data_IF_542110781972
#
_entry.id   IF_542110781972
#
_cell.length_a   1.000
_cell.length_b   1.000
_cell.length_c   1.000
_cell.angle_alpha   90.00
_cell.angle_beta   90.00
_cell.angle_gamma   90.00
#
_symmetry.space_group_name_H-M   'P 1'
#
loop_
_entity.id
_entity.type
_entity.pdbx_description
1 polymer ?
#
# COMPACT_ATOMS: atom_id res chain seq x y z
N UNK A 1 25.09 -11.19 59.23
CA UNK A 1 23.82 -12.24 58.60
C UNK A 1 23.21 -10.99 57.71
N UNK A 2 23.15 -11.12 56.87
CA UNK A 2 22.81 -11.96 55.87
C UNK A 2 21.91 -11.27 54.65
N UNK A 3 22.34 -10.63 53.74
CA UNK A 3 21.63 -10.34 52.18
C UNK A 3 20.22 -10.88 52.08
N UNK A 4 19.33 -10.24 51.16
CA UNK A 4 19.15 -10.61 49.71
C UNK A 4 18.49 -9.11 49.12
N UNK A 5 19.11 -9.56 47.94
CA UNK A 5 19.08 -8.86 46.44
C UNK A 5 17.91 -9.22 45.75
N UNK A 6 16.79 -8.27 45.38
CA UNK A 6 15.91 -8.43 44.36
C UNK A 6 15.67 -7.18 43.25
N UNK A 7 16.42 -7.89 42.30
CA UNK A 7 16.68 -7.18 40.59
C UNK A 7 14.67 -7.08 39.95
N UNK A 8 14.23 -6.01 40.10
CA UNK A 8 12.95 -5.81 39.04
C UNK A 8 13.78 -5.85 37.46
N UNK A 9 13.45 -6.57 36.94
CA UNK A 9 13.77 -7.07 35.68
C UNK A 9 12.91 -5.80 34.67
N UNK A 10 13.48 -5.95 33.51
CA UNK A 10 13.42 -4.26 32.81
C UNK A 10 12.12 -5.80 32.02
N UNK A 11 10.99 -5.04 31.32
CA UNK A 11 10.17 -5.01 30.59
C UNK A 11 10.40 -4.61 29.00
N UNK A 12 11.38 -5.03 28.33
CA UNK A 12 11.67 -5.38 26.91
C UNK A 12 10.15 -5.53 25.99
N UNK A 13 9.66 -5.05 25.60
CA UNK A 13 8.81 -5.84 24.38
C UNK A 13 7.84 -4.25 23.67
N UNK A 14 8.65 -3.28 23.96
CA UNK A 14 8.07 -1.82 23.51
C UNK A 14 8.57 -1.56 21.92
N UNK A 15 9.78 -2.28 21.59
CA UNK A 15 10.62 -2.04 20.16
C UNK A 15 10.59 -2.73 18.62
N UNK A 16 9.81 -4.06 19.35
CA UNK A 16 9.66 -4.78 18.17
C UNK A 16 8.12 -4.63 17.32
N UNK A 17 7.22 -4.16 18.66
CA UNK A 17 5.93 -3.94 17.84
C UNK A 17 6.18 -2.75 16.98
N UNK A 18 7.01 -1.60 17.38
CA UNK A 18 7.28 -0.51 16.74
C UNK A 18 7.74 -0.60 15.30
N UNK A 19 8.68 -1.37 15.58
CA UNK A 19 9.69 -1.63 14.19
C UNK A 19 8.82 -2.45 13.22
N UNK A 20 7.78 -3.58 13.28
CA UNK A 20 6.95 -3.99 12.54
C UNK A 20 6.14 -2.85 11.51
N UNK A 21 5.19 -2.44 12.50
CA UNK A 21 4.12 -1.15 12.34
C UNK A 21 5.16 -0.08 11.19
N UNK A 22 6.20 0.34 11.15
CA UNK A 22 7.57 1.49 10.62
C UNK A 22 7.51 0.51 9.63
N UNK A 23 7.64 -0.63 9.36
CA UNK A 23 8.21 -1.16 8.43
C UNK A 23 6.81 -1.83 7.27
N UNK A 24 5.66 -1.71 8.03
CA UNK A 24 4.00 -1.73 6.88
C UNK A 24 4.46 -0.38 6.64
N UNK A 25 4.53 0.68 7.24
CA UNK A 25 4.25 2.22 6.59
C UNK A 25 4.90 2.42 5.75
N UNK A 26 6.88 2.26 5.65
CA UNK A 26 7.46 2.31 4.54
C UNK A 26 7.08 1.59 3.46
N UNK A 27 6.75 0.15 3.43
CA UNK A 27 6.38 -0.65 2.54
C UNK A 27 5.40 -0.32 1.61
N UNK A 28 3.83 0.28 2.55
CA UNK A 28 2.95 1.13 1.89
C UNK A 28 3.65 2.14 0.92
N UNK A 29 4.07 2.82 1.64
CA UNK A 29 4.69 4.58 0.83
C UNK A 29 5.43 4.13 -0.12
N UNK A 30 6.07 3.03 -0.19
CA UNK A 30 7.17 2.40 -1.93
C UNK A 30 6.32 2.06 -2.41
N UNK A 31 5.36 1.50 -2.06
CA UNK A 31 4.29 0.44 -2.89
C UNK A 31 3.19 1.59 -4.02
N UNK A 32 2.64 2.59 -3.19
CA UNK A 32 1.36 3.06 -3.61
C UNK A 32 1.69 4.67 -3.56
N UNK A 33 2.74 5.17 -3.25
CA UNK A 33 3.27 7.04 -3.00
C UNK A 33 4.34 6.85 -4.13
N UNK A 34 4.55 6.20 -5.32
CA UNK A 34 5.27 6.42 -6.02
C UNK A 34 4.97 7.67 -7.08
N UNK A 35 5.84 8.35 -7.65
CA UNK A 35 5.70 9.53 -8.92
C UNK A 35 5.73 8.32 -10.06
N UNK A 36 4.57 8.97 -10.91
CA UNK A 36 3.91 8.30 -11.71
C UNK A 36 5.30 8.61 -13.10
N UNK A 37 5.56 7.76 -13.80
CA UNK A 37 6.56 7.89 -14.68
C UNK A 37 6.09 7.86 -16.46
N UNK A 38 4.68 8.17 -16.37
CA UNK A 38 4.15 8.44 -17.68
C UNK A 38 3.54 9.20 -17.39
N UNK A 39 2.74 9.96 -19.05
CA UNK A 39 2.22 11.49 -19.04
C UNK A 39 0.75 10.73 -19.11
N UNK A 40 -0.08 12.29 -18.60
CA UNK A 40 -1.66 11.61 -18.13
C UNK A 40 -2.39 11.29 -20.19
N UNK A 41 -1.63 11.88 -21.30
CA UNK A 41 -1.90 12.15 -22.56
C UNK A 41 -2.18 10.31 -23.22
N UNK A 42 -1.27 9.94 -22.44
CA UNK A 42 -1.15 8.47 -22.69
C UNK A 42 -2.37 7.33 -21.61
N UNK A 43 -2.99 8.35 -20.98
CA UNK A 43 -3.95 7.33 -19.76
C UNK A 43 -5.25 7.54 -20.24
N UNK A 44 -6.45 6.52 -20.22
CA UNK A 44 -7.57 6.66 -20.36
C UNK A 44 -8.32 6.94 -19.29
N UNK A 45 -9.93 7.92 -19.50
CA UNK A 45 -10.08 8.06 -18.17
C UNK A 45 -10.86 6.95 -17.61
N UNK A 46 -11.20 7.50 -16.42
CA UNK A 46 -12.48 5.75 -15.58
C UNK A 46 -13.06 6.88 -14.73
N UNK A 47 -14.15 6.29 -14.17
CA UNK A 47 -15.15 6.74 -13.32
C UNK A 47 -14.88 5.88 -12.15
N UNK A 48 -14.84 6.86 -11.52
CA UNK A 48 -14.56 6.54 -9.56
C UNK A 48 -15.61 7.54 -8.29
N UNK A 49 -16.07 6.64 -7.92
CA UNK A 49 -17.28 6.92 -6.92
C UNK A 49 -16.30 7.89 -5.57
N UNK A 50 -17.63 8.87 -5.74
CA UNK A 50 -16.74 10.38 -4.47
C UNK A 50 -16.65 10.11 -4.24
N UNK A 51 -16.87 8.58 -3.00
CA UNK A 51 -16.33 8.41 -1.35
C UNK A 51 -14.75 8.16 -2.21
N UNK A 52 -14.33 7.37 -2.91
CA UNK A 52 -13.05 6.74 -3.07
C UNK A 52 -12.40 8.09 -3.63
N UNK A 53 -12.70 8.93 -4.27
CA UNK A 53 -11.86 9.79 -4.83
C UNK A 53 -11.69 10.81 -3.82
N UNK A 54 -12.73 11.56 -3.17
CA UNK A 54 -12.23 12.31 -1.79
C UNK A 54 -11.15 11.55 -0.91
N UNK A 55 -11.38 9.92 -0.83
CA UNK A 55 -10.91 9.55 -0.15
C UNK A 55 -9.10 9.57 -0.78
N UNK A 56 -9.22 9.17 -1.80
CA UNK A 56 -7.68 9.53 -2.44
C UNK A 56 -7.13 10.56 -2.62
N UNK A 57 -7.78 11.78 -2.40
CA UNK A 57 -7.47 13.44 -2.41
C UNK A 57 -6.65 13.37 -1.58
N UNK A 58 -7.60 13.00 -0.20
CA UNK A 58 -6.71 13.31 0.72
C UNK A 58 -5.22 12.50 0.80
N UNK A 59 -5.11 10.88 0.80
CA UNK A 59 -3.97 10.22 0.60
C UNK A 59 -2.86 11.29 -0.34
N UNK A 60 -2.92 11.64 -0.84
CA UNK A 60 -1.85 12.55 -2.09
C UNK A 60 -1.82 13.19 -1.40
N UNK A 61 -2.33 14.58 -1.21
CA UNK A 61 -2.18 15.60 -0.52
C UNK A 61 -1.48 15.65 0.81
N UNK A 62 -2.22 14.84 2.02
CA UNK A 62 -1.81 15.29 3.08
C UNK A 62 -0.46 14.15 3.08
N UNK A 63 -0.50 12.69 2.69
CA UNK A 63 0.56 11.52 2.70
C UNK A 63 1.81 11.93 1.71
N UNK A 64 1.11 11.96 0.17
CA UNK A 64 2.14 12.63 -0.94
C UNK A 64 3.00 14.03 -1.12
N UNK A 65 2.05 14.37 0.24
CA UNK A 65 2.90 15.87 -0.14
C UNK A 65 2.48 16.70 -1.37
N UNK A 66 1.57 16.44 -2.18
CA UNK A 66 1.16 16.69 -3.51
C UNK A 66 2.31 16.71 -4.26
N UNK A 67 3.30 15.47 -4.48
CA UNK A 67 4.35 15.02 -5.29
C UNK A 67 3.92 14.36 -6.01
N UNK A 68 2.57 13.13 -5.56
CA UNK A 68 1.96 12.37 -6.34
C UNK A 68 0.24 12.94 -6.64
N UNK A 69 0.10 12.55 -8.32
CA UNK A 69 -1.38 13.02 -8.60
C UNK A 69 -2.15 11.50 -8.12
N UNK A 70 -3.63 12.15 -8.38
CA UNK A 70 -4.56 11.14 -7.79
C UNK A 70 -4.30 9.72 -9.12
N UNK A 71 -4.60 10.11 -10.75
CA UNK A 71 -3.71 9.02 -11.45
C UNK A 71 -2.61 8.32 -11.13
N UNK A 72 -1.69 9.06 -10.80
CA UNK A 72 -0.47 8.12 -10.51
C UNK A 72 -0.68 7.24 -9.03
N UNK A 73 -1.55 7.89 -8.19
CA UNK A 73 -1.87 7.29 -6.66
C UNK A 73 -2.87 5.34 -7.17
N UNK A 74 -3.66 5.84 -8.03
CA UNK A 74 -4.80 4.68 -8.82
C UNK A 74 -3.90 3.31 -9.64
N UNK A 75 -2.84 4.31 -10.42
CA UNK A 75 -1.77 3.78 -11.13
C UNK A 75 -0.65 2.17 -10.69
N UNK A 76 -0.62 3.13 -9.28
CA UNK A 76 0.31 1.97 -8.34
C UNK A 76 -0.62 1.47 -7.67
N UNK A 77 -1.67 1.47 -7.21
CA UNK A 77 -2.73 0.40 -6.68
C UNK A 77 -2.95 -0.60 -7.76
N UNK A 78 -3.30 -0.17 -8.99
CA UNK A 78 -3.26 -1.36 -10.21
C UNK A 78 -2.88 -1.95 -10.97
N UNK A 79 -1.58 -1.62 -10.49
CA UNK A 79 -0.01 -2.27 -11.06
C UNK A 79 0.40 -3.17 -9.74
N UNK A 80 0.28 -2.88 -8.60
CA UNK A 80 0.31 -3.38 -7.35
C UNK A 80 -0.65 -5.12 -7.44
N UNK A 81 -1.70 -4.85 -7.48
CA UNK A 81 -2.89 -5.53 -7.59
C UNK A 81 -2.85 -6.15 -9.00
N UNK A 82 -2.05 -5.95 -10.31
CA UNK A 82 -2.40 -7.02 -10.80
C UNK A 82 -1.14 -7.75 -10.95
N UNK A 83 0.04 -7.25 -10.50
CA UNK A 83 1.46 -7.96 -10.20
C UNK A 83 0.92 -8.96 -8.95
N UNK A 84 0.12 -8.66 -7.97
CA UNK A 84 -0.14 -9.64 -6.77
C UNK A 84 -1.08 -10.49 -6.67
N UNK A 85 -2.41 -10.53 -8.02
CA UNK A 85 -3.40 -11.17 -8.49
C UNK A 85 -3.22 -12.12 -10.03
N UNK A 86 -1.78 -12.18 -10.32
CA UNK A 86 -1.97 -12.37 -11.75
C UNK A 86 -2.18 -13.69 -12.64
N UNK A 87 -2.32 -14.46 -11.37
CA UNK A 87 -2.38 -16.07 -11.48
C UNK A 87 -3.71 -16.66 -11.86
N UNK A 88 -4.59 -16.03 -10.30
CA UNK A 88 -6.15 -16.22 -10.60
C UNK A 88 -6.78 -15.30 -11.61
N UNK A 89 -6.03 -14.10 -12.00
CA UNK A 89 -6.43 -13.54 -13.26
C UNK A 89 -6.54 -14.36 -14.28
N UNK A 90 -5.56 -15.05 -14.50
CA UNK A 90 -4.94 -16.11 -15.64
C UNK A 90 -5.95 -16.96 -15.84
N UNK A 91 -6.00 -17.97 -14.68
CA UNK A 91 -7.02 -18.81 -14.11
C UNK A 91 -8.25 -18.62 -14.67
N UNK A 92 -9.22 -17.23 -14.68
CA UNK A 92 -10.04 -17.04 -14.78
C UNK A 92 -10.30 -16.75 -16.32
N UNK A 93 -9.19 -16.18 -16.98
CA UNK A 93 -9.14 -16.06 -18.22
C UNK A 93 -9.36 -17.30 -18.80
N UNK A 94 -8.39 -18.19 -18.73
CA UNK A 94 -8.62 -19.66 -18.99
C UNK A 94 -9.56 -19.88 -19.08
N UNK A 95 -10.17 -20.23 -17.62
CA UNK A 95 -12.04 -20.81 -17.88
C UNK A 95 -12.83 -19.89 -18.79
N UNK A 96 -12.99 -18.73 -18.69
CA UNK A 96 -13.88 -17.85 -19.68
C UNK A 96 -13.05 -18.05 -21.19
N UNK A 97 -12.44 -18.82 -21.23
CA UNK A 97 -12.07 -18.95 -23.11
C UNK A 97 -13.38 -19.56 -23.41
N UNK A 98 -14.92 -19.49 -24.22
CA UNK A 98 -15.39 -20.14 -24.89
C UNK A 98 -14.86 -21.01 -25.64
N UNK A 99 -14.93 -22.76 -25.36
CA UNK A 99 -14.74 -23.77 -26.49
C UNK A 99 -15.05 -23.85 -27.86
N UNK A 100 -15.53 -22.55 -28.08
CA UNK A 100 -16.10 -22.32 -29.57
C UNK A 100 -15.93 -20.86 -30.16
#
# INVERSE_FOLDING_TARGET
MERKIDKKKNSGTGIAQDASEVEKVKNYIYTYLKSADFTARTCKTAYIRDEHHERIQHIVHIIGKNKITLSGYIDNVLAEHFASHKDEMTKLYELSKPIF
#
